data_IF_259429608977
#
_entry.id   IF_259429608977
#
_cell.length_a   1.000
_cell.length_b   1.000
_cell.length_c   1.000
_cell.angle_alpha   90.00
_cell.angle_beta   90.00
_cell.angle_gamma   90.00
#
_symmetry.space_group_name_H-M   'P 1'
#
loop_
_entity.id
_entity.type
_entity.pdbx_description
1 polymer ?
#
# COMPACT_ATOMS: atom_id res chain seq x y z
N UNK A 1 -7.37 37.25 -16.25
CA UNK A 1 -6.51 36.50 -16.42
C UNK A 1 -7.70 35.03 -15.67
N UNK A 2 -7.84 34.14 -17.15
CA UNK A 2 -9.13 33.17 -16.85
C UNK A 2 -8.28 32.33 -16.12
N UNK A 3 -8.96 32.02 -14.44
CA UNK A 3 -8.96 30.75 -13.69
C UNK A 3 -9.18 29.26 -14.70
N UNK A 4 -8.45 28.62 -14.86
CA UNK A 4 -8.69 27.11 -15.83
C UNK A 4 -9.47 26.36 -14.63
N UNK A 5 -10.30 26.65 -13.80
CA UNK A 5 -10.91 25.30 -13.59
C UNK A 5 -10.52 23.78 -14.12
N UNK A 6 -9.77 23.30 -13.05
CA UNK A 6 -9.23 22.01 -13.78
C UNK A 6 -10.40 21.50 -13.54
N UNK A 7 -11.61 20.98 -14.64
CA UNK A 7 -12.52 20.35 -15.24
C UNK A 7 -12.24 19.21 -14.35
N UNK A 8 -13.15 18.68 -13.63
CA UNK A 8 -12.84 16.84 -12.94
C UNK A 8 -13.65 16.32 -13.60
N UNK A 9 -13.08 15.72 -14.83
CA UNK A 9 -13.99 14.45 -15.28
C UNK A 9 -13.53 13.53 -14.63
N UNK A 10 -14.11 13.23 -13.44
CA UNK A 10 -14.27 12.34 -12.53
C UNK A 10 -14.67 11.00 -13.10
N UNK A 11 -14.02 10.05 -13.83
CA UNK A 11 -13.84 8.91 -14.17
C UNK A 11 -13.95 8.10 -12.54
N UNK A 12 -15.08 7.62 -12.23
CA UNK A 12 -14.74 6.50 -10.78
C UNK A 12 -13.69 5.79 -11.35
N UNK A 13 -12.17 5.63 -10.39
CA UNK A 13 -11.21 4.83 -10.75
C UNK A 13 -10.08 5.92 -10.18
N UNK A 14 -9.39 6.44 -11.05
CA UNK A 14 -8.25 6.78 -10.80
C UNK A 14 -7.89 7.92 -10.82
N UNK A 15 -6.59 8.90 -9.89
CA UNK A 15 -6.64 10.16 -10.29
C UNK A 15 -5.88 10.22 -11.65
N UNK A 16 -5.78 11.90 -12.43
CA UNK A 16 -5.41 11.53 -13.57
C UNK A 16 -5.66 13.56 -13.35
N UNK A 17 -4.09 13.87 -12.41
CA UNK A 17 -4.18 15.12 -11.95
C UNK A 17 -2.41 15.95 -12.43
N UNK A 18 -2.40 17.34 -13.08
CA UNK A 18 -1.30 17.77 -13.21
C UNK A 18 -1.53 19.13 -12.86
N UNK A 19 -0.54 19.40 -11.97
CA UNK A 19 -0.16 20.74 -11.42
C UNK A 19 -1.71 21.14 -10.66
N UNK A 20 -2.14 20.44 -9.58
CA UNK A 20 -3.39 20.67 -8.82
C UNK A 20 -2.57 20.94 -7.54
N UNK A 21 -3.67 21.52 -7.07
CA UNK A 21 -3.54 21.72 -5.23
C UNK A 21 -5.22 20.78 -4.37
N UNK A 22 -4.82 19.82 -3.73
CA UNK A 22 -5.83 19.09 -2.88
C UNK A 22 -5.22 18.51 -1.37
N UNK A 23 -5.74 19.74 -0.71
CA UNK A 23 -4.39 19.97 1.02
C UNK A 23 -5.82 19.26 1.58
N UNK A 24 -5.47 18.64 2.75
CA UNK A 24 -6.27 18.42 4.17
C UNK A 24 -7.50 17.41 3.54
N UNK A 25 -7.18 16.60 2.76
CA UNK A 25 -8.47 15.71 2.04
C UNK A 25 -8.06 14.25 2.57
N UNK A 26 -9.34 13.43 3.06
CA UNK A 26 -9.60 12.48 3.21
C UNK A 26 -9.43 11.55 2.03
N UNK A 27 -8.77 10.84 1.49
CA UNK A 27 -8.63 9.58 0.99
C UNK A 27 -8.40 7.95 0.87
N UNK A 28 -9.02 7.76 2.01
CA UNK A 28 -8.82 6.76 2.97
C UNK A 28 -9.74 5.78 2.28
N UNK A 29 -8.69 4.10 2.35
CA UNK A 29 -9.34 2.96 1.37
C UNK A 29 -9.63 3.23 -0.19
N UNK A 30 -9.04 4.46 -0.48
CA UNK A 30 -9.00 4.29 -2.29
C UNK A 30 -8.38 3.48 -2.96
N UNK A 31 -8.86 3.01 -3.94
CA UNK A 31 -7.82 2.34 -4.80
C UNK A 31 -7.07 3.42 -5.73
N UNK A 32 -6.30 3.53 -5.60
CA UNK A 32 -5.81 4.27 -6.73
C UNK A 32 -4.58 4.04 -7.31
N UNK A 33 -4.86 2.74 -7.67
CA UNK A 33 -4.35 1.81 -9.21
C UNK A 33 -3.73 2.52 -10.06
N UNK A 34 -2.42 2.73 -11.05
CA UNK A 34 -2.12 3.28 -12.09
C UNK A 34 -2.67 5.06 -12.21
N UNK A 35 -3.12 5.23 -10.95
CA UNK A 35 -3.21 6.93 -10.87
C UNK A 35 -2.05 7.42 -11.41
N UNK A 36 -2.19 8.77 -12.15
CA UNK A 36 -1.14 9.48 -12.29
C UNK A 36 -1.34 11.00 -12.00
N UNK A 37 -0.70 11.46 -11.05
CA UNK A 37 -0.09 12.62 -10.62
C UNK A 37 1.22 13.28 -10.88
N UNK A 38 1.30 14.61 -10.99
CA UNK A 38 2.61 15.39 -11.72
C UNK A 38 2.09 16.90 -10.63
N UNK A 39 3.04 16.93 -10.51
CA UNK A 39 3.52 18.09 -9.39
C UNK A 39 1.78 18.88 -9.23
N UNK A 40 1.72 17.91 -8.09
CA UNK A 40 0.50 18.30 -7.89
C UNK A 40 0.78 18.58 -5.84
N UNK A 41 -0.15 18.82 -4.98
CA UNK A 41 0.25 19.08 -3.77
C UNK A 41 -1.29 18.49 -3.01
N UNK A 42 -0.67 17.57 -2.42
CA UNK A 42 -1.78 16.87 -1.06
C UNK A 42 -1.27 16.85 -0.15
N UNK A 43 -0.83 17.88 0.55
CA UNK A 43 0.24 18.19 1.59
C UNK A 43 -1.35 18.51 2.68
N UNK A 44 -1.32 17.84 4.16
CA UNK A 44 -1.89 17.69 5.15
C UNK A 44 -3.15 16.50 4.85
N UNK A 45 -2.88 15.65 3.85
CA UNK A 45 -4.28 14.50 3.35
C UNK A 45 -3.85 13.47 4.21
N UNK A 46 -5.00 12.90 4.39
CA UNK A 46 -5.10 11.21 5.02
C UNK A 46 -4.85 10.32 3.20
N UNK A 47 -4.33 9.09 3.42
CA UNK A 47 -4.27 8.01 2.64
C UNK A 47 -3.61 6.59 3.44
N UNK A 48 -4.43 6.89 4.62
CA UNK A 48 -4.50 5.64 5.18
C UNK A 48 -5.25 4.81 4.39
N UNK A 49 -4.68 2.90 3.93
CA UNK A 49 -5.46 1.81 3.75
C UNK A 49 -5.75 1.99 2.22
N UNK A 50 -5.20 2.62 1.53
CA UNK A 50 -4.89 3.16 0.39
C UNK A 50 -3.82 2.70 -0.43
N UNK A 51 -4.49 1.66 -1.75
CA UNK A 51 -3.52 1.26 -2.65
C UNK A 51 -3.10 1.91 -3.72
N UNK A 52 -1.56 2.13 -3.95
CA UNK A 52 -1.06 3.04 -4.98
C UNK A 52 -0.03 2.26 -6.36
N UNK A 53 -1.02 0.74 -6.06
CA UNK A 53 -0.76 0.04 -6.79
C UNK A 53 0.13 0.55 -8.21
N UNK A 54 1.24 0.70 -9.34
CA UNK A 54 1.42 1.02 -10.58
C UNK A 54 1.12 2.75 -10.63
N UNK A 55 1.16 3.40 -9.80
CA UNK A 55 0.52 4.91 -9.61
C UNK A 55 2.18 5.80 -9.78
N UNK A 56 1.55 6.75 -10.79
CA UNK A 56 2.69 7.61 -10.92
C UNK A 56 2.48 9.01 -10.04
N UNK A 57 2.86 8.86 -8.92
CA UNK A 57 2.86 10.39 -8.28
C UNK A 57 4.42 10.93 -8.08
N UNK A 58 4.67 11.51 -9.30
CA UNK A 58 6.09 12.30 -9.48
C UNK A 58 5.86 13.56 -9.06
N UNK A 59 7.26 14.28 -8.72
CA UNK A 59 7.21 15.52 -8.45
C UNK A 59 5.97 16.10 -7.70
N UNK A 60 5.38 15.61 -6.35
CA UNK A 60 4.18 15.52 -5.61
C UNK A 60 4.52 15.89 -4.53
N UNK A 61 3.93 17.25 -3.84
CA UNK A 61 4.08 17.43 -2.34
C UNK A 61 3.10 16.21 -1.48
N UNK A 62 3.36 15.36 -0.67
CA UNK A 62 2.82 14.84 0.55
C UNK A 62 2.99 15.08 1.83
N UNK A 63 3.50 17.05 2.50
CA UNK A 63 4.16 17.10 3.13
C UNK A 63 2.81 17.05 4.69
N UNK A 64 3.09 16.37 5.79
CA UNK A 64 2.26 15.97 6.91
C UNK A 64 1.25 14.86 6.10
N UNK A 65 1.63 13.85 5.30
CA UNK A 65 0.47 12.98 5.05
C UNK A 65 0.71 11.65 6.35
N UNK A 66 -0.80 11.17 5.95
CA UNK A 66 -0.11 9.84 7.13
C UNK A 66 -0.81 8.29 5.86
N UNK A 67 -0.04 7.31 6.20
CA UNK A 67 -0.19 6.60 5.04
C UNK A 67 -0.09 5.15 5.95
N UNK A 68 -0.90 4.70 6.98
CA UNK A 68 -1.67 3.87 7.77
C UNK A 68 -1.63 2.60 6.68
N UNK A 69 -1.09 1.18 7.02
CA UNK A 69 -1.48 0.32 5.68
C UNK A 69 -1.90 0.69 4.66
N UNK A 70 -0.82 1.69 3.97
CA UNK A 70 -0.85 2.20 2.54
C UNK A 70 -0.21 1.06 1.96
N UNK A 71 -0.15 0.42 0.30
CA UNK A 71 0.18 -0.04 -0.28
C UNK A 71 1.22 0.37 -1.73
N UNK A 72 2.42 0.59 -1.50
CA UNK A 72 2.88 1.53 -2.75
C UNK A 72 3.64 0.12 -3.51
N UNK A 73 2.89 -0.42 -4.46
CA UNK A 73 4.09 -1.41 -5.20
C UNK A 73 4.27 -1.27 -6.44
N UNK A 74 5.11 -1.13 -7.15
CA UNK A 74 5.61 -0.45 -8.11
C UNK A 74 5.53 0.93 -8.44
N UNK A 75 5.13 1.12 -7.68
CA UNK A 75 4.77 2.83 -7.75
C UNK A 75 6.03 3.97 -7.90
N UNK A 76 5.93 4.88 -8.57
CA UNK A 76 6.45 6.23 -9.38
C UNK A 76 6.60 6.86 -8.53
N UNK A 77 7.72 6.93 -7.24
CA UNK A 77 7.50 8.74 -6.72
C UNK A 77 8.65 9.74 -6.62
N UNK A 78 8.88 9.21 -7.89
CA UNK A 78 10.37 9.93 -8.25
C UNK A 78 9.93 11.92 -8.40
N UNK A 79 11.20 12.28 -7.54
CA UNK A 79 11.06 13.58 -7.03
C UNK A 79 9.53 14.25 -5.97
N UNK A 80 9.10 13.33 -5.47
CA UNK A 80 7.87 13.82 -5.04
C UNK A 80 8.70 14.25 -3.13
N UNK A 81 7.55 14.66 -2.67
CA UNK A 81 8.21 15.41 -1.14
C UNK A 81 7.53 14.67 0.03
N UNK A 82 7.87 14.35 0.86
CA UNK A 82 6.92 13.41 2.20
C UNK A 82 7.19 14.27 3.42
N UNK A 83 7.99 15.21 3.71
CA UNK A 83 8.41 16.19 4.75
C UNK A 83 7.15 15.54 5.86
N UNK A 84 7.44 15.19 7.01
CA UNK A 84 6.94 15.31 8.50
C UNK A 84 5.80 14.66 8.01
N UNK A 85 5.63 13.29 6.98
CA UNK A 85 4.54 12.80 7.01
C UNK A 85 4.59 11.31 8.07
N UNK A 86 3.38 10.59 8.06
CA UNK A 86 3.93 9.11 8.78
C UNK A 86 3.44 8.10 8.03
N UNK A 87 3.92 7.23 8.55
CA UNK A 87 4.16 5.78 7.83
C UNK A 87 4.33 4.52 8.68
N UNK A 88 3.03 3.98 8.61
CA UNK A 88 2.76 2.60 9.72
C UNK A 88 2.25 2.05 9.33
N UNK A 89 2.50 0.87 9.09
CA UNK A 89 2.36 -0.70 8.72
C UNK A 89 2.31 -0.69 7.32
N UNK A 90 3.24 0.31 6.58
CA UNK A 90 2.96 0.67 4.94
C UNK A 90 4.08 0.15 4.40
N UNK A 91 3.49 -0.66 3.10
CA UNK A 91 4.74 -1.69 2.03
C UNK A 91 5.02 -0.95 1.12
N UNK A 92 6.24 -0.72 0.99
CA UNK A 92 6.81 -0.14 -0.41
C UNK A 92 7.71 -0.95 -0.99
N UNK A 93 7.20 -1.79 -1.72
CA UNK A 93 7.49 -3.01 -2.94
C UNK A 93 7.98 -2.43 -4.60
N UNK A 94 8.98 -2.36 -4.83
CA UNK A 94 9.91 -2.24 -6.44
C UNK A 94 9.35 -0.69 -6.70
N UNK A 95 9.41 0.01 -5.48
CA UNK A 95 9.15 1.67 -5.66
C UNK A 95 10.51 2.99 -6.18
N UNK A 96 10.02 3.74 -6.79
CA UNK A 96 10.83 4.84 -7.46
C UNK A 96 11.04 6.13 -6.69
N UNK A 97 12.37 5.65 -6.03
CA UNK A 97 12.32 6.65 -5.21
C UNK A 97 13.41 7.98 -5.32
N UNK A 98 13.77 8.01 -7.06
CA UNK A 98 14.80 8.90 -7.08
C UNK A 98 14.08 10.42 -6.74
N UNK A 99 15.51 10.91 -6.05
CA UNK A 99 14.85 12.50 -5.63
C UNK A 99 13.93 12.81 -4.69
N UNK A 100 13.37 11.35 -4.00
CA UNK A 100 12.33 11.68 -3.12
C UNK A 100 12.75 11.80 -1.65
N UNK A 101 12.19 12.94 -0.79
CA UNK A 101 12.38 13.48 0.23
C UNK A 101 11.61 12.55 1.24
N UNK A 102 11.97 12.42 2.01
CA UNK A 102 12.10 11.92 3.38
C UNK A 102 12.52 11.99 4.50
N UNK A 103 12.29 13.77 4.44
CA UNK A 103 13.16 14.72 5.79
C UNK A 103 11.90 14.89 7.12
N UNK A 104 12.30 14.21 7.82
CA UNK A 104 11.64 14.36 9.11
C UNK A 104 10.15 13.26 9.02
N UNK A 105 10.51 12.31 8.31
CA UNK A 105 9.83 10.97 7.96
C UNK A 105 8.93 9.92 9.78
N UNK A 106 8.11 9.65 9.99
CA UNK A 106 8.27 8.76 11.04
C UNK A 106 7.95 7.51 10.13
N UNK A 107 8.81 6.00 10.59
CA UNK A 107 8.58 5.02 10.32
C UNK A 107 8.22 4.44 11.41
N UNK A 108 7.08 3.36 11.23
CA UNK A 108 6.54 2.38 12.43
C UNK A 108 6.47 0.92 11.54
N UNK A 109 6.95 -0.03 11.75
CA UNK A 109 6.83 -1.22 10.94
C UNK A 109 6.56 -0.96 9.59
N UNK A 110 7.08 0.13 8.85
CA UNK A 110 7.34 0.06 7.42
C UNK A 110 8.38 -0.68 6.26
N UNK A 111 7.79 -1.30 5.68
CA UNK A 111 8.88 -2.23 4.62
C UNK A 111 8.70 -1.56 3.41
N UNK A 112 10.24 -1.84 3.57
CA UNK A 112 10.53 -1.47 1.88
C UNK A 112 10.89 -2.89 0.96
N UNK A 113 10.82 -3.32 0.00
CA UNK A 113 11.32 -4.43 -0.98
C UNK A 113 10.94 -3.94 -1.67
N UNK A 114 12.52 -4.85 -2.28
CA UNK A 114 12.87 -4.73 -3.78
C UNK A 114 13.09 -3.40 -3.90
N UNK A 115 13.25 -2.37 -3.14
CA UNK A 115 13.30 -0.79 -2.90
C UNK A 115 14.41 -0.23 -2.71
N UNK A 116 15.39 0.30 -3.84
CA UNK A 116 16.56 1.17 -4.04
C UNK A 116 16.44 1.98 -2.95
N UNK A 117 16.66 2.21 -1.80
CA UNK A 117 16.77 3.90 -1.25
C UNK A 117 17.58 4.09 -1.73
N UNK A 118 19.08 4.15 -1.34
CA UNK A 118 19.87 4.44 -1.81
C UNK A 118 19.87 6.00 -2.74
N UNK A 119 19.16 6.41 -3.59
CA UNK A 119 18.45 7.22 -4.30
C UNK A 119 17.48 8.16 -3.96
N UNK A 120 16.94 8.03 -2.55
CA UNK A 120 16.56 8.94 -1.85
C UNK A 120 16.72 10.10 -1.23
N UNK A 121 16.50 10.75 -0.50
CA UNK A 121 17.21 11.93 0.08
C UNK A 121 16.45 11.82 1.63
N UNK A 122 17.66 12.08 2.74
CA UNK A 122 16.78 12.15 3.81
C UNK A 122 16.08 10.82 4.79
N UNK A 123 16.71 9.48 4.31
CA UNK A 123 17.01 8.52 5.00
C UNK A 123 17.51 7.25 5.09
N UNK A 124 17.69 6.70 5.95
CA UNK A 124 19.01 5.95 6.73
C UNK A 124 18.39 4.41 6.78
N UNK A 125 19.11 3.48 6.01
CA UNK A 125 18.10 2.23 5.88
C UNK A 125 18.84 1.77 7.21
N UNK A 126 18.99 1.73 8.46
CA UNK A 126 18.82 1.53 9.70
C UNK A 126 17.91 2.48 10.65
N UNK A 127 17.30 3.14 9.86
CA UNK A 127 16.47 4.28 10.37
C UNK A 127 15.24 3.55 11.18
N UNK A 128 14.96 3.37 12.88
CA UNK A 128 14.39 2.66 13.51
C UNK A 128 12.82 2.67 12.80
N UNK A 129 11.93 1.36 12.90
CA UNK A 129 10.69 0.98 12.24
C UNK A 129 10.87 1.13 10.52
N UNK A 130 12.19 0.94 10.00
CA UNK A 130 12.09 0.35 8.54
C UNK A 130 12.34 -1.52 8.88
N UNK A 131 12.15 -1.92 7.88
CA UNK A 131 12.28 -3.06 7.17
C UNK A 131 12.82 -3.52 5.98
N UNK A 132 13.90 -4.32 6.09
CA UNK A 132 14.52 -4.15 4.70
C UNK A 132 14.32 -5.58 3.86
N UNK A 133 13.63 -5.66 2.36
CA UNK A 133 13.96 -7.18 2.24
C UNK A 133 14.15 -6.40 0.37
N UNK A 134 15.70 -7.41 -0.26
CA UNK A 134 15.93 -7.27 -1.31
C UNK A 134 15.48 -7.96 -2.04
N UNK A 135 14.32 -9.56 -1.62
CA UNK A 135 13.25 -10.03 -2.63
C UNK A 135 12.15 -10.42 -1.50
N UNK A 136 11.49 -10.72 -2.18
CA UNK A 136 10.25 -11.43 -1.44
C UNK A 136 10.73 -12.43 -0.67
N UNK A 137 10.29 -12.40 0.51
CA UNK A 137 10.71 -13.12 1.62
C UNK A 137 10.52 -14.99 1.82
N UNK A 138 11.32 -15.73 2.18
CA UNK A 138 10.72 -16.89 2.05
C UNK A 138 10.07 -17.48 3.27
N UNK A 139 9.54 -18.34 3.10
CA UNK A 139 8.54 -18.13 4.60
C UNK A 139 7.85 -19.92 3.97
N UNK A 140 8.16 -20.71 5.14
CA UNK A 140 7.28 -22.01 5.10
C UNK A 140 6.28 -22.08 5.62
N UNK A 141 5.06 -22.47 4.94
CA UNK A 141 3.64 -22.52 5.73
C UNK A 141 3.50 -24.17 5.61
N UNK A 142 2.14 -24.17 6.74
CA UNK A 142 1.66 -25.89 6.55
C UNK A 142 0.95 -25.69 4.68
N UNK A 143 0.97 -27.30 4.50
CA UNK A 143 -0.39 -27.65 3.55
C UNK A 143 -1.33 -26.95 3.35
N UNK A 144 -1.81 -26.88 4.56
CA UNK A 144 -3.79 -26.41 5.31
C UNK A 144 -3.66 -24.78 4.44
N UNK A 145 -3.04 -24.02 5.74
CA UNK A 145 -2.54 -23.01 5.52
C UNK A 145 -2.17 -22.34 4.00
N UNK A 146 -1.45 -23.04 3.44
CA UNK A 146 -1.46 -22.76 1.58
C UNK A 146 -2.90 -22.83 1.09
N UNK A 147 -3.36 -24.15 0.86
CA UNK A 147 -4.67 -24.54 0.63
C UNK A 147 -6.08 -23.20 1.08
N UNK A 148 -5.73 -23.06 2.01
CA UNK A 148 -6.66 -21.64 2.87
C UNK A 148 -6.34 -20.69 1.63
N UNK A 149 -5.24 -20.01 1.60
CA UNK A 149 -4.78 -18.95 1.01
C UNK A 149 -5.03 -19.38 -0.34
N UNK A 150 -5.31 -20.55 -0.94
CA UNK A 150 -5.68 -20.89 -2.46
C UNK A 150 -7.00 -20.92 -2.59
N UNK A 151 -8.20 -21.29 -1.60
CA UNK A 151 -9.29 -21.14 -1.83
C UNK A 151 -9.52 -19.66 -1.65
N UNK A 152 -9.34 -19.05 -0.76
CA UNK A 152 -9.26 -17.37 -0.04
C UNK A 152 -9.64 -16.61 -1.43
N UNK A 153 -8.52 -17.28 -2.28
CA UNK A 153 -8.72 -16.33 -3.93
C UNK A 153 -9.04 -16.72 -4.93
N UNK A 154 -10.34 -18.25 -4.54
CA UNK A 154 -11.84 -17.92 -5.67
C UNK A 154 -12.98 -16.81 -5.17
N UNK A 155 -12.78 -16.69 -4.21
CA UNK A 155 -13.38 -15.30 -3.81
C UNK A 155 -13.14 -13.91 -5.04
N UNK A 156 -13.92 -13.32 -5.74
CA UNK A 156 -13.31 -12.27 -6.84
C UNK A 156 -12.92 -11.56 -5.96
N UNK A 157 -13.26 -10.99 -5.28
CA UNK A 157 -13.32 -9.58 -4.75
C UNK A 157 -11.32 -10.01 -3.74
N UNK A 158 -11.19 -10.81 -3.28
CA UNK A 158 -9.98 -11.04 -2.83
C UNK A 158 -8.52 -11.19 -4.13
N UNK A 159 -9.20 -12.11 -5.13
CA UNK A 159 -8.69 -12.06 -6.23
C UNK A 159 -8.16 -11.10 -6.68
N UNK A 160 -8.86 -9.77 -7.23
CA UNK A 160 -8.99 -8.48 -7.54
C UNK A 160 -7.90 -7.67 -6.37
N UNK A 161 -8.10 -7.29 -5.42
CA UNK A 161 -7.60 -7.07 -4.21
C UNK A 161 -5.79 -7.49 -4.76
N UNK A 162 -5.34 -8.84 -5.13
CA UNK A 162 -4.09 -8.72 -5.17
C UNK A 162 -3.26 -8.82 -4.11
N UNK A 163 -4.07 -8.99 -2.53
CA UNK A 163 -3.28 -8.82 -1.18
C UNK A 163 -2.67 -10.35 -0.82
N UNK A 164 -3.21 -11.69 -1.73
CA UNK A 164 -2.59 -12.67 -1.13
C UNK A 164 -1.46 -13.41 -2.53
N UNK A 165 -1.57 -12.86 -3.64
CA UNK A 165 -0.67 -13.03 -4.76
C UNK A 165 0.43 -12.06 -5.25
N UNK A 166 0.70 -12.22 -5.88
CA UNK A 166 1.98 -11.58 -6.42
C UNK A 166 1.63 -11.92 -8.34
N UNK A 167 2.28 -10.48 -8.95
CA UNK A 167 1.77 -10.63 -10.50
C UNK A 167 2.09 -12.21 -11.14
N UNK A 168 3.28 -12.53 -11.04
CA UNK A 168 3.30 -13.69 -11.35
C UNK A 168 2.84 -15.11 -11.18
N UNK A 169 1.67 -15.00 -10.31
CA UNK A 169 0.81 -15.91 -9.39
C UNK A 169 1.42 -16.71 -8.29
N UNK A 170 2.28 -16.76 -8.02
CA UNK A 170 2.68 -17.04 -6.66
C UNK A 170 2.50 -16.56 -5.47
N UNK A 171 2.51 -17.05 -3.94
CA UNK A 171 1.52 -16.21 -3.26
C UNK A 171 2.74 -15.37 -2.53
N UNK A 172 1.82 -14.27 -2.09
CA UNK A 172 2.56 -13.03 -1.41
C UNK A 172 2.67 -13.36 -0.21
N UNK A 173 3.90 -14.43 -0.26
CA UNK A 173 4.57 -14.53 1.47
C UNK A 173 4.81 -13.46 2.48
N UNK A 174 5.18 -12.09 1.55
CA UNK A 174 5.71 -10.70 2.91
C UNK A 174 3.94 -10.81 3.43
N UNK A 175 3.18 -10.84 2.91
CA UNK A 175 1.82 -10.88 3.31
C UNK A 175 1.26 -11.74 4.61
N UNK A 176 1.22 -12.88 3.74
CA UNK A 176 1.07 -14.40 4.79
C UNK A 176 2.17 -14.35 6.23
N UNK A 177 3.71 -13.91 5.83
CA UNK A 177 4.24 -13.27 7.02
C UNK A 177 3.41 -12.40 7.95
N UNK A 178 3.17 -11.51 7.57
CA UNK A 178 3.24 -10.42 8.80
C UNK A 178 1.07 -10.46 9.09
N UNK A 179 0.82 -12.02 8.44
CA UNK A 179 -0.48 -12.23 8.84
C UNK A 179 0.42 -13.06 10.18
N UNK A 180 1.03 -14.13 10.01
CA UNK A 180 1.93 -15.26 10.85
C UNK A 180 2.24 -14.47 11.79
N UNK A 181 2.89 -12.81 12.15
CA UNK A 181 3.50 -11.90 13.30
C UNK A 181 2.23 -11.49 13.88
N UNK A 182 0.77 -11.22 13.37
CA UNK A 182 -0.24 -11.35 14.04
C UNK A 182 -1.37 -12.25 14.77
N UNK A 183 -1.38 -13.04 14.32
CA UNK A 183 -2.28 -14.22 14.34
C UNK A 183 -1.67 -15.73 14.36
N UNK A 184 -2.15 -16.39 14.68
CA UNK A 184 -1.64 -18.41 14.80
C UNK A 184 -2.36 -18.41 13.58
N UNK A 185 -1.67 -20.12 13.19
CA UNK A 185 -1.92 -20.38 12.07
C UNK A 185 -3.24 -20.75 11.73
N UNK A 186 -3.71 -21.57 12.70
CA UNK A 186 -5.10 -22.24 12.87
C UNK A 186 -6.52 -20.39 13.06
N UNK A 187 -6.12 -19.55 13.60
CA UNK A 187 -7.19 -18.36 13.23
C UNK A 187 -7.06 -17.60 11.78
N UNK A 188 -6.04 -18.19 11.01
CA UNK A 188 -5.71 -17.52 9.76
C UNK A 188 -6.57 -17.98 9.08
N UNK A 189 -6.35 -19.76 9.16
CA UNK A 189 -7.10 -20.55 8.29
C UNK A 189 -8.40 -20.52 8.34
N UNK A 190 -8.70 -20.67 9.93
CA UNK A 190 -10.43 -20.88 9.57
C UNK A 190 -11.25 -19.04 9.18
N UNK A 191 -10.52 -18.11 9.13
CA UNK A 191 -10.63 -16.64 8.82
C UNK A 191 -10.96 -16.88 7.43
N UNK A 192 -9.36 -17.51 6.69
CA UNK A 192 -9.60 -17.54 5.18
C UNK A 192 -10.71 -18.47 4.43
N UNK A 193 -11.05 -19.27 5.15
CA UNK A 193 -12.17 -20.35 4.68
C UNK A 193 -13.50 -19.60 4.93
N UNK A 194 -13.49 -18.75 6.01
CA UNK A 194 -14.52 -17.93 6.27
C UNK A 194 -15.09 -16.50 5.29
N UNK A 195 -13.98 -16.01 4.87
CA UNK A 195 -13.92 -14.60 4.45
C UNK A 195 -14.31 -15.16 2.84
N UNK A 196 -14.34 -16.12 2.29
CA UNK A 196 -14.56 -16.22 0.88
C UNK A 196 -16.04 -16.24 0.50
N UNK A 197 -16.94 -17.35 1.43
CA UNK A 197 -18.25 -16.50 1.41
C UNK A 197 -19.12 -15.50 2.28
N UNK A 198 -18.18 -14.61 2.79
CA UNK A 198 -18.59 -13.35 3.80
C UNK A 198 -18.46 -12.53 2.90
N UNK A 199 -17.00 -12.25 2.14
CA UNK A 199 -16.64 -11.16 1.59
C UNK A 199 -17.59 -10.87 0.42
N UNK A 200 -18.22 -9.60 -0.02
CA UNK A 200 -18.81 -9.46 -0.82
C UNK A 200 -18.52 -7.86 -1.63
N UNK A 201 -17.70 -7.29 -1.36
CA UNK A 201 -17.00 -6.05 -1.53
C UNK A 201 -15.76 -5.80 -1.92
N UNK A 202 -15.31 -4.49 -2.69
CA UNK A 202 -14.15 -4.17 -3.03
C UNK A 202 -12.92 -4.02 -1.89
N UNK A 203 -11.89 -4.03 -1.73
CA UNK A 203 -10.69 -3.70 -0.84
C UNK A 203 -9.52 -3.66 -1.59
N UNK A 204 -8.53 -3.17 -0.92
CA UNK A 204 -7.56 -2.90 -1.72
C UNK A 204 -6.05 -2.81 -1.11
N UNK A 205 -6.09 -3.17 0.34
CA UNK A 205 -4.70 -3.62 1.17
C UNK A 205 -5.22 -4.36 2.16
N UNK A 206 -3.73 -5.35 2.22
CA UNK A 206 -4.04 -6.81 3.48
C UNK A 206 -4.77 -5.93 4.98
N UNK A 207 -4.69 -4.54 5.18
CA UNK A 207 -5.54 -3.99 6.27
C UNK A 207 -6.87 -4.55 6.64
N UNK A 208 -7.67 -4.96 5.05
CA UNK A 208 -9.18 -5.63 5.43
C UNK A 208 -9.28 -7.02 5.80
N UNK A 209 -8.17 -8.23 5.63
CA UNK A 209 -8.02 -9.07 6.15
C UNK A 209 -7.63 -9.39 7.74
N UNK A 210 -6.91 -8.29 7.84
CA UNK A 210 -6.31 -7.90 9.41
C UNK A 210 -7.50 -7.85 10.37
N UNK A 211 -8.37 -6.83 9.71
CA UNK A 211 -9.50 -6.51 10.23
C UNK A 211 -10.72 -7.45 10.19
N UNK A 212 -10.34 -8.47 9.58
CA UNK A 212 -11.79 -9.72 9.53
C UNK A 212 -11.15 -10.63 10.20
N UNK A 213 -9.74 -10.90 10.83
CA UNK A 213 -8.97 -11.82 11.55
C UNK A 213 -9.61 -11.39 13.03
N UNK A 214 -9.42 -9.97 13.21
CA UNK A 214 -9.59 -9.27 14.74
C UNK A 214 -10.91 -9.62 14.92
N UNK A 215 -12.14 -9.66 14.15
CA UNK A 215 -12.88 -10.24 14.48
C UNK A 215 -13.82 -11.49 14.44
N UNK A 216 -12.88 -12.43 14.62
CA UNK A 216 -13.17 -13.96 14.87
C UNK A 216 -12.48 -14.31 15.74
N UNK A 217 -11.64 -13.57 16.30
CA UNK A 217 -11.12 -13.40 17.97
C UNK A 217 -12.28 -13.02 18.88
#
# INVERSE_FOLDING_TARGET
MKRIMATNRSVKGNFNYNNIEKKDKNFMYKNLERSNCYNCDFSGSIFDFVSFRGAHFKSTNFLKCSFKYAEFIGTNLKGSDFKSSIFENAILDSVKLEDTNFKDVKFINTIFLSTDMSKAKNIDINTPGIRIFEEMPKLEISDELRSAVLTAMENKYIKKARVLDTKDGGLNTLNIMLLLENFTEETIIAGLKSIVTKLDREFYTLSYIIKFLNLQE
#
